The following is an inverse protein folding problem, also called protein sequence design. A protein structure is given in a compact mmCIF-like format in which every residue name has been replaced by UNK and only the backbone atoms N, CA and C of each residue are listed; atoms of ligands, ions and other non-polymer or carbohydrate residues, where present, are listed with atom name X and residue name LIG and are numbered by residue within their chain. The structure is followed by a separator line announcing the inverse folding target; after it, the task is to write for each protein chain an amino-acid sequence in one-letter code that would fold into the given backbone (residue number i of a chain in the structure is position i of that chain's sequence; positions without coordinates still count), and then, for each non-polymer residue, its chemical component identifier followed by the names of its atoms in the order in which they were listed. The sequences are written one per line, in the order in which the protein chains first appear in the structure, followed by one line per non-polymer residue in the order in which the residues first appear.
data_IF_811109345086
#
_entry.id   IF_811109345086
#
_cell.length_a   1.000
_cell.length_b   1.000
_cell.length_c   1.000
_cell.angle_alpha   90.00
_cell.angle_beta   90.00
_cell.angle_gamma   90.00
#
_symmetry.space_group_name_H-M   'P 1'
#
loop_
_entity.id
_entity.type
_entity.pdbx_description
1 polymer ?
#
# COMPACT_ATOMS: atom_id res chain seq x y z
N UNK A 1 -37.57 -10.95 31.44
CA UNK A 1 -36.56 -11.54 30.91
C UNK A 1 -37.03 -11.94 30.06
N UNK A 2 -37.69 -13.12 29.49
CA UNK A 2 -37.83 -14.03 28.04
C UNK A 2 -38.02 -12.64 27.20
N UNK A 3 -39.02 -11.66 27.18
CA UNK A 3 -38.99 -10.88 25.63
C UNK A 3 -37.87 -10.00 25.27
N UNK A 4 -36.66 -10.07 26.42
CA UNK A 4 -35.11 -8.87 26.01
C UNK A 4 -34.58 -10.12 25.20
N UNK A 5 -34.57 -11.43 25.95
CA UNK A 5 -33.84 -12.62 25.25
C UNK A 5 -33.96 -12.96 23.32
N UNK A 6 -35.76 -12.66 23.44
CA UNK A 6 -36.06 -12.62 22.46
C UNK A 6 -35.68 -11.70 21.43
N UNK A 7 -35.38 -10.53 21.89
CA UNK A 7 -35.39 -9.00 21.17
C UNK A 7 -33.80 -9.58 20.91
N UNK A 8 -32.75 -9.67 21.66
CA UNK A 8 -31.65 -10.18 21.25
C UNK A 8 -31.31 -11.15 20.44
N UNK A 9 -31.86 -12.12 20.60
CA UNK A 9 -31.82 -13.48 19.22
C UNK A 9 -32.60 -12.71 18.09
N UNK A 10 -33.34 -12.04 17.86
CA UNK A 10 -33.69 -11.01 16.16
C UNK A 10 -32.69 -10.15 16.15
N UNK A 11 -31.70 -9.26 17.39
CA UNK A 11 -30.76 -8.34 16.50
C UNK A 11 -29.47 -9.08 15.97
N UNK A 12 -29.19 -10.29 16.92
CA UNK A 12 -28.13 -11.12 16.28
C UNK A 12 -28.33 -11.83 15.30
N UNK A 13 -29.97 -12.35 15.26
CA UNK A 13 -30.23 -12.96 13.33
C UNK A 13 -30.32 -11.74 12.28
N UNK A 14 -30.59 -10.14 12.60
CA UNK A 14 -30.39 -9.55 11.39
C UNK A 14 -28.73 -9.32 11.31
N UNK A 15 -27.96 -9.10 12.43
CA UNK A 15 -26.87 -8.78 11.94
C UNK A 15 -25.91 -10.08 11.19
N UNK A 16 -26.08 -11.15 11.59
CA UNK A 16 -25.72 -12.34 10.82
C UNK A 16 -26.55 -12.44 9.36
N UNK A 17 -27.93 -12.03 8.86
CA UNK A 17 -28.04 -11.55 7.59
C UNK A 17 -27.69 -10.85 6.94
N UNK A 18 -27.13 -9.59 7.30
CA UNK A 18 -26.87 -8.44 7.24
C UNK A 18 -25.33 -8.74 6.84
N UNK A 19 -24.40 -9.47 7.59
CA UNK A 19 -22.92 -10.27 6.94
C UNK A 19 -23.02 -10.58 6.00
N UNK A 20 -24.01 -11.84 6.03
CA UNK A 20 -24.09 -12.89 4.46
C UNK A 20 -24.95 -12.10 3.69
N UNK A 21 -25.59 -11.02 3.54
CA UNK A 21 -25.75 -10.47 2.47
C UNK A 21 -24.46 -9.93 1.68
N UNK A 22 -23.74 -8.65 2.99
CA UNK A 22 -22.56 -7.83 2.42
C UNK A 22 -21.08 -8.65 1.56
N UNK A 23 -20.80 -9.81 2.64
CA UNK A 23 -19.98 -11.12 2.19
C UNK A 23 -20.68 -11.78 0.65
N UNK A 24 -21.96 -11.76 0.86
CA UNK A 24 -22.32 -12.57 -0.59
C UNK A 24 -21.68 -11.34 -1.75
N UNK A 25 -22.06 -10.28 -1.55
CA UNK A 25 -21.78 -8.78 -2.30
C UNK A 25 -20.96 -8.83 -2.91
N UNK A 26 -19.74 -8.62 -1.83
CA UNK A 26 -18.32 -8.93 -1.99
C UNK A 26 -17.57 -9.71 -3.35
N UNK A 27 -18.14 -10.95 -2.94
CA UNK A 27 -17.75 -12.56 -3.96
C UNK A 27 -18.30 -11.90 -5.05
N UNK A 28 -19.74 -12.28 -5.58
CA UNK A 28 -20.61 -11.48 -6.38
C UNK A 28 -19.90 -10.37 -7.62
N UNK A 29 -18.87 -9.29 -6.54
CA UNK A 29 -18.41 -7.88 -7.26
C UNK A 29 -17.31 -8.69 -7.80
N UNK A 30 -16.49 -9.52 -7.16
CA UNK A 30 -15.16 -10.30 -7.55
C UNK A 30 -15.04 -11.05 -8.66
N UNK A 31 -15.96 -12.06 -8.60
CA UNK A 31 -16.52 -12.66 -9.92
C UNK A 31 -17.02 -12.06 -11.13
N UNK A 32 -18.14 -11.08 -11.17
CA UNK A 32 -18.38 -10.31 -11.97
C UNK A 32 -17.49 -9.47 -12.65
N UNK A 33 -16.41 -9.12 -11.81
CA UNK A 33 -15.84 -8.39 -12.23
C UNK A 33 -14.19 -9.06 -12.82
N UNK A 34 -14.04 -9.79 -12.67
CA UNK A 34 -12.46 -10.46 -12.57
C UNK A 34 -11.80 -10.60 -13.76
N UNK A 35 -12.96 -10.52 -15.20
CA UNK A 35 -12.33 -10.03 -16.20
C UNK A 35 -11.68 -8.74 -16.57
N UNK A 36 -11.97 -7.81 -15.70
CA UNK A 36 -11.77 -6.81 -15.57
C UNK A 36 -10.06 -6.46 -15.31
N UNK A 37 -9.64 -7.22 -14.50
CA UNK A 37 -8.87 -7.78 -13.64
C UNK A 37 -7.55 -8.57 -14.15
N UNK A 38 -6.49 -8.43 -14.56
CA UNK A 38 -5.20 -9.27 -15.07
C UNK A 38 -4.50 -9.38 -13.90
N UNK A 39 -4.83 -10.31 -13.64
CA UNK A 39 -3.61 -11.66 -12.62
C UNK A 39 -2.21 -10.65 -13.36
N UNK A 40 -0.71 -10.35 -12.06
CA UNK A 40 0.18 -10.14 -12.98
C UNK A 40 1.28 -10.84 -12.17
N UNK A 41 1.94 -10.80 -10.97
CA UNK A 41 2.78 -11.69 -10.37
C UNK A 41 2.51 -12.12 -8.96
N UNK A 42 2.83 -12.81 -8.72
CA UNK A 42 2.98 -13.34 -6.83
C UNK A 42 2.83 -12.25 -5.85
N UNK A 43 2.16 -11.87 -4.73
CA UNK A 43 2.25 -11.05 -4.14
C UNK A 43 3.03 -11.66 -2.71
N UNK A 44 4.14 -11.24 -2.52
CA UNK A 44 5.27 -11.86 -1.44
C UNK A 44 4.90 -11.24 -0.16
N UNK A 45 5.61 -12.33 0.36
CA UNK A 45 5.58 -11.33 1.54
C UNK A 45 4.28 -11.81 2.82
N UNK A 46 2.94 -12.72 1.87
CA UNK A 46 2.04 -13.04 2.41
C UNK A 46 1.72 -14.61 3.60
N UNK A 47 2.47 -14.58 4.17
CA UNK A 47 2.67 -15.91 5.43
C UNK A 47 1.76 -15.29 6.71
N UNK A 48 2.04 -16.21 7.63
CA UNK A 48 1.84 -16.52 8.83
C UNK A 48 1.77 -15.14 9.92
N UNK A 49 3.48 -14.98 9.36
CA UNK A 49 3.51 -13.85 10.35
C UNK A 49 3.91 -12.67 9.56
N UNK A 50 3.68 -12.34 8.20
CA UNK A 50 3.98 -10.95 6.84
C UNK A 50 2.75 -10.64 6.67
N UNK A 51 2.52 -9.72 6.10
CA UNK A 51 1.71 -8.75 5.86
C UNK A 51 2.15 -8.03 4.54
N UNK A 52 1.96 -8.05 3.35
CA UNK A 52 2.10 -7.24 2.24
C UNK A 52 1.55 -5.62 2.60
N UNK A 53 2.07 -4.85 2.04
CA UNK A 53 2.34 -3.40 2.15
C UNK A 53 2.56 -2.71 0.73
N UNK A 54 3.76 -2.09 1.10
CA UNK A 54 3.75 -1.15 0.03
C UNK A 54 4.30 -1.67 -1.22
N UNK A 55 4.01 -1.17 -2.34
CA UNK A 55 4.28 -1.51 -4.00
C UNK A 55 5.10 -0.48 -4.91
N UNK A 56 6.64 -0.69 -5.20
CA UNK A 56 6.92 0.44 -6.31
C UNK A 56 7.32 -0.17 -7.52
N UNK A 57 7.73 0.40 -8.78
CA UNK A 57 8.63 -0.20 -9.92
C UNK A 57 9.91 0.87 -10.50
N UNK A 58 11.02 -0.52 -10.54
CA UNK A 58 11.86 0.61 -10.87
C UNK A 58 12.12 0.45 -12.38
N UNK A 59 12.48 1.60 -12.99
CA UNK A 59 12.25 1.19 -13.94
C UNK A 59 14.14 0.82 -14.72
N UNK A 60 14.94 1.57 -13.89
CA UNK A 60 16.29 1.47 -13.98
C UNK A 60 16.65 -0.22 -13.88
N UNK A 61 15.73 -1.01 -13.14
CA UNK A 61 16.51 -2.42 -12.98
C UNK A 61 15.02 -3.19 -13.79
N UNK A 62 14.14 -2.64 -13.87
CA UNK A 62 12.85 -3.49 -14.03
C UNK A 62 12.61 -4.71 -13.20
N UNK A 63 12.13 -4.02 -12.08
CA UNK A 63 11.91 -4.96 -10.70
C UNK A 63 10.87 -3.79 -10.09
N UNK A 64 10.09 -4.60 -9.58
CA UNK A 64 8.61 -4.93 -8.32
C UNK A 64 9.47 -4.39 -7.00
N UNK A 65 9.32 -3.41 -6.14
CA UNK A 65 9.95 -3.91 -5.43
C UNK A 65 8.36 -3.46 -4.05
N UNK A 66 8.64 -4.55 -3.37
CA UNK A 66 7.20 -5.14 -2.06
C UNK A 66 7.80 -5.21 -0.81
N UNK A 67 6.90 -3.98 0.25
CA UNK A 67 7.35 -4.71 1.60
C UNK A 67 6.19 -5.30 1.96
N UNK A 68 6.92 -6.15 3.08
CA UNK A 68 5.94 -6.62 4.17
C UNK A 68 6.29 -6.17 5.56
N UNK A 69 5.36 -6.30 6.46
CA UNK A 69 5.75 -5.94 7.82
C UNK A 69 5.34 -7.25 8.36
N UNK A 70 6.37 -7.67 9.82
CA UNK A 70 6.03 -8.71 10.55
C UNK A 70 4.76 -8.35 11.68
N UNK A 71 4.05 -9.11 11.93
CA UNK A 71 3.11 -8.60 13.14
C UNK A 71 3.88 -9.04 14.81
N UNK A 72 4.79 -10.03 14.81
CA UNK A 72 5.39 -9.86 15.80
C UNK A 72 6.71 -9.32 16.14
N UNK A 73 6.97 -7.71 15.38
CA UNK A 73 7.98 -6.99 15.44
C UNK A 73 9.59 -7.66 15.27
N UNK A 74 9.34 -8.15 14.44
CA UNK A 74 10.53 -8.84 13.57
C UNK A 74 10.78 -8.15 12.37
N UNK A 75 12.15 -8.10 11.89
CA UNK A 75 12.31 -6.96 10.72
C UNK A 75 11.20 -7.39 9.37
N UNK A 76 10.44 -6.19 9.26
CA UNK A 76 10.55 -6.42 7.90
C UNK A 76 11.10 -6.65 6.76
N UNK A 77 10.74 -6.86 5.80
CA UNK A 77 10.55 -7.11 4.38
C UNK A 77 10.69 -6.61 3.16
N UNK A 78 11.74 -6.40 2.26
CA UNK A 78 11.64 -5.98 1.17
C UNK A 78 11.72 -7.37 -0.04
N UNK A 79 10.69 -7.49 -0.78
CA UNK A 79 10.68 -8.32 -1.67
C UNK A 79 11.27 -7.80 -3.37
N UNK A 80 11.83 -8.81 -4.03
CA UNK A 80 12.38 -7.71 -5.32
C UNK A 80 11.68 -8.91 -6.12
N UNK A 81 10.66 -8.81 -7.37
CA UNK A 81 10.35 -9.35 -8.56
C UNK A 81 11.08 -8.71 -9.52
N UNK A 82 11.27 -9.96 -10.49
CA UNK A 82 11.70 -9.47 -11.64
C UNK A 82 10.17 -9.02 -12.23
N UNK A 83 10.07 -7.70 -13.27
CA UNK A 83 8.69 -7.07 -13.82
C UNK A 83 8.50 -8.34 -14.95
N UNK A 84 9.36 -8.42 -15.89
CA UNK A 84 9.19 -9.20 -16.98
C UNK A 84 8.79 -10.60 -16.93
N UNK A 85 9.92 -11.98 -16.24
CA UNK A 85 9.76 -12.96 -15.70
C UNK A 85 9.10 -13.42 -14.79
N UNK A 86 8.24 -12.78 -13.74
CA UNK A 86 7.43 -12.31 -12.64
C UNK A 86 8.13 -13.26 -11.49
N UNK A 87 9.42 -13.68 -11.69
CA UNK A 87 9.86 -14.26 -10.78
C UNK A 87 10.49 -13.48 -9.52
N UNK A 88 10.45 -14.54 -8.08
CA UNK A 88 11.22 -13.15 -7.12
C UNK A 88 12.88 -13.32 -7.23
N UNK A 89 13.39 -12.54 -7.33
CA UNK A 89 14.87 -12.58 -7.36
C UNK A 89 15.40 -12.13 -5.90
N UNK A 90 15.03 -11.68 -5.23
CA UNK A 90 15.49 -11.88 -3.67
C UNK A 90 14.77 -11.75 -2.68
N UNK A 91 15.32 -11.59 -1.39
CA UNK A 91 14.52 -10.80 -0.21
C UNK A 91 15.36 -10.71 0.63
N UNK A 92 15.40 -9.50 1.32
CA UNK A 92 15.97 -8.82 2.30
C UNK A 92 15.36 -8.44 3.26
N UNK A 93 16.05 -8.54 4.71
CA UNK A 93 15.26 -7.95 5.82
C UNK A 93 15.91 -6.35 5.88
N UNK A 94 15.10 -5.34 6.41
CA UNK A 94 15.24 -4.05 6.61
C UNK A 94 16.35 -3.89 7.97
N UNK A 95 16.65 -3.14 7.50
CA UNK A 95 17.81 -2.43 8.98
C UNK A 95 17.67 -0.98 8.98
N UNK A 96 17.99 -0.56 10.07
CA UNK A 96 18.09 1.05 10.18
C UNK A 96 19.71 1.37 10.14
N UNK A 97 20.19 2.27 10.11
CA UNK A 97 21.12 2.47 9.73
C UNK A 97 21.88 2.74 11.22
N UNK A 98 21.62 2.88 12.27
CA UNK A 98 22.45 2.23 13.20
C UNK A 98 22.57 0.72 13.88
N UNK A 99 22.06 0.01 12.73
CA UNK A 99 22.13 -1.60 12.47
C UNK A 99 20.95 -2.28 13.40
N UNK A 100 19.97 -1.63 14.17
CA UNK A 100 18.82 -2.42 14.59
C UNK A 100 17.71 -2.38 13.85
N UNK A 101 17.36 -3.43 13.77
CA UNK A 101 16.12 -4.21 12.69
C UNK A 101 15.03 -3.14 12.03
N UNK A 102 14.63 -2.74 11.32
CA UNK A 102 13.54 -2.11 10.99
C UNK A 102 12.20 -2.99 11.16
N UNK A 103 11.75 -2.62 11.86
CA UNK A 103 10.29 -3.41 12.87
C UNK A 103 8.83 -2.65 12.64
N UNK A 104 8.87 -1.75 11.91
CA UNK A 104 7.86 -0.86 11.16
C UNK A 104 7.04 -1.39 10.08
N UNK A 105 5.59 -1.14 10.39
CA UNK A 105 4.50 -0.90 9.42
C UNK A 105 4.97 -0.38 8.14
N UNK A 106 5.92 -0.74 7.34
CA UNK A 106 6.38 -0.41 6.17
C UNK A 106 5.64 -0.15 4.80
N UNK A 107 4.51 0.88 5.27
CA UNK A 107 3.75 1.34 3.95
C UNK A 107 3.55 2.02 3.01
N UNK A 108 4.84 3.08 3.12
CA UNK A 108 5.37 3.73 1.56
C UNK A 108 6.55 3.24 1.26
N UNK A 109 6.53 2.48 0.09
CA UNK A 109 7.67 2.93 -0.98
C UNK A 109 7.63 2.95 -2.00
N UNK A 110 8.58 3.89 -2.59
CA UNK A 110 9.24 4.32 -3.85
C UNK A 110 10.52 4.57 -4.03
N UNK A 111 10.75 5.10 -5.16
CA UNK A 111 12.21 5.01 -5.92
C UNK A 111 12.30 6.14 -6.65
N UNK A 112 13.29 6.72 -7.04
CA UNK A 112 14.09 7.63 -8.22
C UNK A 112 15.01 7.16 -8.87
N UNK A 113 14.41 5.31 -9.11
CA UNK A 113 15.90 4.61 -9.01
C UNK A 113 17.22 4.79 -8.73
N UNK A 114 17.85 5.47 -8.05
CA UNK A 114 18.83 5.81 -7.06
C UNK A 114 19.15 5.53 -5.76
N UNK A 115 17.84 6.07 -5.21
CA UNK A 115 17.39 6.33 -3.59
C UNK A 115 16.40 5.32 -3.71
N UNK A 116 16.10 4.16 -2.60
CA UNK A 116 14.67 3.73 -2.64
C UNK A 116 14.39 4.36 -0.78
N UNK A 117 13.13 4.56 -0.96
CA UNK A 117 12.38 5.45 -0.09
C UNK A 117 10.96 4.49 1.11
N UNK A 118 11.25 4.48 2.17
CA UNK A 118 10.41 3.34 2.93
C UNK A 118 9.66 4.55 3.96
N UNK A 119 8.90 4.65 3.83
CA UNK A 119 7.82 5.49 5.04
C UNK A 119 7.31 4.39 5.88
N UNK A 120 7.07 4.80 7.29
CA UNK A 120 6.50 3.83 8.71
C UNK A 120 6.41 4.85 9.60
N UNK A 121 4.81 5.20 9.62
CA UNK A 121 4.12 5.95 11.07
C UNK A 121 5.35 7.57 10.15
N UNK A 122 5.86 7.79 11.64
CA UNK A 122 7.02 8.85 11.55
C UNK A 122 8.36 8.92 10.87
N UNK A 123 8.69 7.84 10.36
CA UNK A 123 9.79 7.89 9.67
C UNK A 123 10.30 7.72 8.44
N UNK A 124 11.23 7.70 7.67
CA UNK A 124 11.40 8.01 6.69
C UNK A 124 12.93 6.86 6.63
N UNK A 125 12.92 5.46 5.57
CA UNK A 125 14.07 5.52 5.64
C UNK A 125 14.52 5.23 4.20
N UNK A 126 15.70 5.82 3.83
CA UNK A 126 16.93 5.88 2.67
C UNK A 126 17.36 5.00 2.43
N UNK A 127 17.75 3.92 1.30
CA UNK A 127 18.21 2.98 0.95
C UNK A 127 19.12 3.01 -0.34
N UNK A 128 19.98 2.75 -0.62
CA UNK A 128 21.05 2.81 -1.96
C UNK A 128 20.27 1.27 -2.72
N UNK A 129 19.37 2.01 -3.72
CA UNK A 129 18.91 1.03 -4.54
C UNK A 129 19.78 0.01 -5.59
N UNK A 130 21.20 0.75 -5.47
CA UNK A 130 22.40 0.24 -6.14
C UNK A 130 22.80 -1.51 -5.73
N UNK A 131 23.26 -0.76 -4.25
CA UNK A 131 23.14 -1.64 -2.99
C UNK A 131 22.46 -2.99 -2.96
N UNK A 132 21.67 -2.25 -3.12
CA UNK A 132 20.29 -3.65 -2.60
C UNK A 132 20.42 -4.55 -4.04
N UNK A 133 20.75 -4.24 -5.09
CA UNK A 133 20.55 -4.58 -6.35
C UNK A 133 21.85 -5.92 -6.57
N UNK A 134 22.79 -5.00 -5.90
CA UNK A 134 24.42 -5.99 -5.92
C UNK A 134 24.62 -6.69 -5.20
N UNK A 135 23.71 -6.70 -3.60
CA UNK A 135 24.15 -7.56 -2.24
C UNK A 135 23.51 -8.53 -2.40
N UNK A 136 25.10 -9.66 -1.88
CA UNK A 136 24.35 -11.15 -1.83
C UNK A 136 24.12 -11.13 -0.26
N UNK A 137 23.63 -10.37 0.46
CA UNK A 137 23.34 -10.90 2.22
C UNK A 137 21.22 -10.79 2.14
N UNK A 138 21.41 -11.40 3.16
CA UNK A 138 19.85 -11.71 3.33
C UNK A 138 19.42 -9.86 3.92
N UNK A 139 19.80 -9.36 3.93
CA UNK A 139 20.06 -8.08 4.75
C UNK A 139 19.94 -6.74 4.35
N UNK A 140 19.52 -5.38 4.25
CA UNK A 140 20.01 -4.42 3.83
C UNK A 140 19.79 -3.48 4.74
N UNK A 141 21.10 -2.12 4.68
CA UNK A 141 20.95 -1.13 6.07
C UNK A 141 20.58 0.12 5.16
N UNK A 142 19.55 0.95 5.48
CA UNK A 142 19.26 2.16 5.47
C UNK A 142 20.61 3.24 5.89
N UNK A 143 20.59 3.88 4.53
CA UNK A 143 21.69 4.70 4.45
C UNK A 143 21.45 6.23 5.62
N UNK A 144 20.26 6.62 5.60
CA UNK A 144 19.62 7.48 6.28
C UNK A 144 18.28 7.48 7.21
N UNK A 145 17.94 7.66 7.96
CA UNK A 145 16.73 7.47 8.81
C UNK A 145 16.34 9.05 9.01
N UNK A 146 15.38 9.09 8.52
CA UNK A 146 14.63 10.39 8.67
C UNK A 146 13.40 10.40 9.80
N UNK A 147 13.30 11.62 10.87
CA UNK A 147 11.87 11.27 11.78
C UNK A 147 11.21 12.10 11.09
N UNK A 148 9.71 12.14 10.78
CA UNK A 148 9.15 13.19 10.03
C UNK A 148 8.31 13.41 11.21
N UNK A 149 7.59 15.25 10.86
CA UNK A 149 6.85 15.37 11.35
C UNK A 149 5.17 14.80 11.18
N UNK A 150 5.04 15.06 10.30
CA UNK A 150 3.49 14.11 10.36
C UNK A 150 3.80 12.88 9.62
N UNK A 151 2.37 11.92 10.07
CA UNK A 151 2.99 10.01 9.82
C UNK A 151 2.47 10.19 8.32
N UNK A 152 3.77 9.35 7.60
CA UNK A 152 4.28 8.89 6.55
C UNK A 152 3.76 7.36 6.34
N UNK A 153 2.39 7.12 5.60
CA UNK A 153 1.94 5.78 5.70
C UNK A 153 1.75 5.49 4.37
N UNK A 154 1.79 6.26 3.63
CA UNK A 154 2.19 5.91 2.13
C UNK A 154 3.23 6.96 1.09
N UNK A 155 4.15 6.66 0.09
CA UNK A 155 4.62 7.32 -0.40
C UNK A 155 4.56 6.74 -1.92
N UNK A 156 4.64 8.08 -2.74
CA UNK A 156 5.20 8.13 -3.66
C UNK A 156 6.30 9.24 -4.75
N UNK A 157 6.73 8.84 -5.68
CA UNK A 157 8.19 9.96 -6.27
C UNK A 157 7.80 9.86 -7.68
N UNK A 158 7.35 11.11 -8.26
CA UNK A 158 7.74 11.57 -9.26
C UNK A 158 8.05 12.75 -10.04
N UNK A 159 8.73 13.71 -10.97
CA UNK A 159 8.92 14.63 -11.31
C UNK A 159 10.25 15.47 -10.16
N UNK A 160 11.20 14.91 -9.93
CA UNK A 160 11.78 15.14 -8.71
C UNK A 160 10.85 15.84 -6.92
N UNK A 161 10.02 14.85 -6.93
CA UNK A 161 8.93 15.63 -5.88
C UNK A 161 9.03 14.11 -5.17
N UNK A 162 9.49 14.10 -3.96
CA UNK A 162 8.91 12.86 -2.91
C UNK A 162 7.30 13.20 -2.02
N UNK A 163 6.31 12.63 -2.36
CA UNK A 163 5.17 12.36 -1.95
C UNK A 163 5.01 11.78 -1.11
N UNK A 164 4.45 12.07 0.23
CA UNK A 164 4.33 11.87 1.50
C UNK A 164 3.11 11.91 2.12
N UNK A 165 2.16 10.96 2.48
CA UNK A 165 0.67 10.83 3.09
C UNK A 165 0.91 9.93 4.38
N UNK A 166 -0.53 10.01 4.74
CA UNK A 166 -1.09 9.52 6.15
C UNK A 166 -2.49 8.50 5.99
N UNK A 167 -2.62 7.29 6.42
CA UNK A 167 -3.81 6.52 6.53
C UNK A 167 -4.73 7.88 7.62
N UNK A 168 -5.76 7.99 7.38
CA UNK A 168 -6.93 8.75 8.08
C UNK A 168 -7.97 8.26 8.32
N UNK A 169 -8.93 7.82 9.26
CA UNK A 169 -10.01 7.49 9.65
C UNK A 169 -10.81 8.49 10.71
N UNK A 170 -11.77 9.10 9.97
CA UNK A 170 -12.60 10.15 10.06
C UNK A 170 -12.81 10.03 11.79
N UNK A 171 -13.40 8.79 12.71
CA UNK A 171 -13.57 8.42 13.74
C UNK A 171 -12.02 8.58 14.67
N UNK A 172 -11.44 8.22 14.36
CA UNK A 172 -10.14 8.65 14.87
C UNK A 172 -9.09 9.58 15.26
N UNK A 173 -9.13 10.04 13.35
CA UNK A 173 -8.18 11.19 13.44
C UNK A 173 -9.12 12.65 12.87
N UNK A 174 -9.57 13.70 13.70
CA UNK A 174 -10.70 14.66 12.95
C UNK A 174 -10.08 15.57 12.11
N UNK A 175 -8.74 15.65 12.17
CA UNK A 175 -7.70 16.40 10.63
C UNK A 175 -8.28 15.97 9.57
N UNK A 176 -7.94 16.75 8.63
CA UNK A 176 -7.95 16.12 7.15
C UNK A 176 -7.03 15.55 6.70
N UNK A 177 -6.86 14.35 6.31
CA UNK A 177 -5.99 14.18 5.55
C UNK A 177 -5.04 14.94 4.66
N UNK A 178 -3.59 14.69 4.67
CA UNK A 178 -3.20 15.76 3.77
C UNK A 178 -1.81 15.09 3.37
N UNK A 179 -1.76 15.45 2.08
CA UNK A 179 -0.83 14.60 1.11
C UNK A 179 0.15 15.99 1.44
N UNK A 180 1.84 15.66 1.66
CA UNK A 180 2.84 16.44 1.40
C UNK A 180 3.49 16.01 0.37
N UNK A 181 4.14 17.58 -0.59
CA UNK A 181 5.11 16.99 -1.48
C UNK A 181 6.45 17.63 -1.44
N UNK A 182 7.46 16.92 -1.22
CA UNK A 182 9.06 17.69 -1.05
C UNK A 182 9.68 17.58 -2.60
N UNK A 183 10.17 18.54 -2.76
CA UNK A 183 11.56 18.82 -4.06
C UNK A 183 12.34 18.20 -3.49
N UNK A 184 13.10 16.95 -4.43
CA UNK A 184 14.75 16.21 -3.82
C UNK A 184 15.39 16.86 -5.09
N UNK A 185 15.62 17.93 -5.67
CA UNK A 185 16.42 18.61 -6.53
C UNK A 185 17.25 19.64 -5.70
N UNK A 186 17.00 19.64 -4.19
CA UNK A 186 17.35 20.31 -3.24
C UNK A 186 18.26 19.46 -2.22
N UNK A 187 18.55 19.75 -0.67
CA UNK A 187 18.15 19.59 0.33
C UNK A 187 16.63 19.47 1.09
N UNK A 188 16.52 17.80 1.45
CA UNK A 188 15.03 18.07 1.52
C UNK A 188 14.53 18.29 3.32
N UNK A 189 13.92 19.57 3.39
CA UNK A 189 13.33 19.59 4.63
C UNK A 189 12.29 19.36 4.81
N UNK A 190 12.03 18.27 5.76
CA UNK A 190 10.81 17.61 5.72
C UNK A 190 10.03 18.46 7.02
N UNK A 191 10.73 19.50 7.67
CA UNK A 191 9.53 20.28 8.52
C UNK A 191 8.67 21.42 7.35
N UNK A 192 9.14 21.28 5.93
CA UNK A 192 8.53 22.61 5.49
C UNK A 192 8.18 21.85 3.95
N UNK A 193 7.08 21.29 3.77
CA UNK A 193 6.61 20.47 2.51
C UNK A 193 6.53 22.37 0.91
N UNK A 194 7.05 21.78 -0.22
CA UNK A 194 6.85 22.73 -0.81
C UNK A 194 5.68 22.70 -1.64
N UNK A 195 4.60 21.01 -1.20
CA UNK A 195 3.17 21.36 -1.84
C UNK A 195 2.63 20.69 -0.36
N UNK A 196 1.01 21.05 -0.47
CA UNK A 196 0.34 20.43 0.50
C UNK A 196 -0.96 20.08 -0.03
N UNK A 197 -1.20 18.76 -0.19
CA UNK A 197 -3.21 18.75 -0.82
C UNK A 197 -3.81 18.29 0.26
N UNK A 198 -4.82 18.53 -0.07
CA UNK A 198 -6.24 17.39 0.95
C UNK A 198 -6.37 16.20 0.31
N UNK A 199 -6.00 15.10 0.79
CA UNK A 199 -6.29 13.78 0.00
C UNK A 199 -8.00 12.93 0.91
N UNK A 200 -8.71 12.02 -0.25
CA UNK A 200 -9.61 11.39 0.12
C UNK A 200 -8.94 10.56 1.40
N UNK A 201 -9.93 10.22 2.42
CA UNK A 201 -10.01 9.14 3.88
C UNK A 201 -9.32 7.42 3.13
N UNK A 202 -9.14 7.01 4.06
CA UNK A 202 -8.38 5.57 4.12
C UNK A 202 -7.72 5.48 2.94
N UNK A 203 -6.33 6.37 2.66
CA UNK A 203 -5.75 6.19 1.68
C UNK A 203 -4.23 4.94 2.30
N UNK A 204 -4.01 3.81 1.81
CA UNK A 204 -2.96 3.09 1.94
C UNK A 204 -1.75 2.96 1.16
N UNK A 205 -2.28 3.72 -0.20
CA UNK A 205 -1.05 3.57 -1.04
C UNK A 205 -1.32 4.56 -2.37
N UNK A 206 0.00 4.77 -3.11
CA UNK A 206 -0.26 5.77 -3.77
C UNK A 206 0.53 6.08 -4.74
N UNK A 207 0.15 5.87 -6.24
CA UNK A 207 0.34 6.31 -7.93
C UNK A 207 0.46 7.58 -8.26
N UNK A 208 1.58 7.96 -8.95
CA UNK A 208 1.09 9.21 -10.28
C UNK A 208 1.32 8.55 -11.92
N UNK A 209 0.26 9.05 -12.24
CA UNK A 209 0.48 8.48 -14.08
C UNK A 209 1.52 9.59 -14.63
N UNK A 210 1.55 9.33 -16.19
CA UNK A 210 2.31 9.50 -16.67
C UNK A 210 1.66 11.28 -17.05
N UNK A 211 0.55 11.81 -17.08
CA UNK A 211 0.07 13.02 -17.59
C UNK A 211 -0.25 13.16 -15.82
N UNK A 212 0.46 13.12 -14.90
CA UNK A 212 0.83 13.54 -13.06
C UNK A 212 -0.96 13.70 -12.25
N UNK A 213 -1.77 12.68 -12.87
CA UNK A 213 -2.72 12.46 -11.89
C UNK A 213 -2.19 11.63 -10.74
N UNK A 214 -3.60 11.87 -9.98
CA UNK A 214 -2.48 10.86 -8.07
C UNK A 214 -3.99 10.30 -8.20
N UNK A 215 -2.95 8.89 -8.19
CA UNK A 215 -3.99 7.81 -7.98
C UNK A 215 -4.16 7.12 -6.60
N UNK A 216 -4.74 7.20 -5.79
CA UNK A 216 -4.87 6.61 -4.71
C UNK A 216 -5.79 4.93 -4.34
N UNK A 217 -5.00 4.25 -3.65
CA UNK A 217 -5.70 3.17 -2.94
C UNK A 217 -6.04 3.21 -1.46
N UNK A 218 -7.52 3.15 -1.98
CA UNK A 218 -8.50 3.37 -0.79
C UNK A 218 -9.02 1.99 0.46
N UNK A 219 -9.04 1.93 1.21
CA UNK A 219 -8.86 0.43 1.75
C UNK A 219 -9.21 0.45 3.21
N UNK A 220 -10.02 -0.34 3.86
CA UNK A 220 -10.63 -0.07 5.83
C UNK A 220 -10.48 -1.51 6.44
N UNK A 221 -11.38 -2.20 5.73
CA UNK A 221 -11.83 -3.39 6.72
C UNK A 221 -11.75 -4.79 5.14
N UNK A 222 -11.82 -6.17 5.13
CA UNK A 222 -12.05 -6.90 4.46
C UNK A 222 -13.19 -7.34 4.08
N UNK A 223 -14.28 -6.21 4.79
CA UNK A 223 -15.38 -6.46 4.50
C UNK A 223 -16.27 -5.32 3.72
N UNK A 224 -15.45 -4.45 2.99
CA UNK A 224 -15.35 -3.22 2.41
C UNK A 224 -14.61 -3.70 1.26
N UNK A 225 -15.17 -3.05 -0.23
CA UNK A 225 -14.74 -2.91 -1.42
C UNK A 225 -13.87 -2.21 -1.34
N UNK A 226 -12.71 -2.30 -1.51
CA UNK A 226 -11.73 -1.49 -1.55
C UNK A 226 -11.42 -0.21 -3.07
N UNK A 227 -11.11 0.51 -2.99
CA UNK A 227 -11.64 2.15 -3.98
C UNK A 227 -10.30 2.82 -4.44
N UNK A 228 -9.74 2.32 -5.94
CA UNK A 228 -8.78 3.02 -6.62
C UNK A 228 -9.45 4.72 -7.12
N UNK A 229 -9.04 5.68 -6.70
CA UNK A 229 -9.64 6.92 -7.08
C UNK A 229 -8.29 7.57 -7.73
N UNK A 230 -9.06 8.60 -8.73
CA UNK A 230 -8.11 8.76 -9.80
C UNK A 230 -8.58 10.62 -9.58
N UNK A 231 -7.63 11.04 -9.26
CA UNK A 231 -7.56 12.79 -9.33
C UNK A 231 -6.82 13.35 -9.80
N UNK A 232 -6.94 14.64 -10.79
CA UNK A 232 -6.57 15.51 -10.93
C UNK A 232 -6.23 16.61 -10.09
N UNK A 233 -5.15 16.70 -9.18
CA UNK A 233 -5.08 17.49 -7.99
C UNK A 233 -5.68 17.05 -6.77
N UNK A 234 -6.76 18.25 -6.53
CA UNK A 234 -7.82 17.57 -5.47
C UNK A 234 -9.37 17.30 -6.31
N UNK A 235 -9.56 17.53 -7.33
CA UNK A 235 -10.72 16.81 -8.30
C UNK A 235 -10.72 15.84 -8.58
N UNK A 236 -11.76 14.70 -7.93
CA UNK A 236 -12.10 14.00 -8.33
C UNK A 236 -12.05 12.99 -10.04
N UNK A 237 -11.80 12.35 -10.68
CA UNK A 237 -11.85 11.73 -12.02
C UNK A 237 -13.05 10.62 -11.81
N UNK A 238 -12.67 9.76 -10.92
CA UNK A 238 -12.99 8.26 -11.44
C UNK A 238 -12.36 7.62 -10.11
N UNK A 239 -13.58 6.66 -9.52
CA UNK A 239 -13.24 5.45 -8.82
C UNK A 239 -13.72 4.51 -9.39
N UNK A 240 -12.72 3.51 -9.33
CA UNK A 240 -12.58 1.63 -9.62
C UNK A 240 -13.29 1.35 -8.12
N UNK A 241 -13.54 0.36 -7.71
CA UNK A 241 -13.93 -0.82 -7.17
C UNK A 241 -13.00 -2.19 -7.02
N UNK A 242 -12.26 -2.70 -6.19
CA UNK A 242 -11.70 -3.58 -6.46
C UNK A 242 -11.52 -4.30 -5.28
N UNK A 243 -11.53 -5.28 -5.18
CA UNK A 243 -11.15 -6.45 -3.84
C UNK A 243 -10.99 -5.77 -2.43
N UNK A 244 -11.33 -5.77 -1.48
CA UNK A 244 -10.86 -5.33 -0.07
C UNK A 244 -9.41 -5.96 0.19
N UNK A 245 -9.05 -4.82 1.05
CA UNK A 245 -7.70 -4.84 1.41
C UNK A 245 -6.66 -4.64 0.27
N UNK A 246 -6.92 -3.69 -0.75
CA UNK A 246 -6.04 -2.87 -1.29
C UNK A 246 -4.69 -2.29 -0.49
N UNK A 247 -3.68 -2.12 -0.95
CA UNK A 247 -2.51 -1.50 -0.24
C UNK A 247 -1.93 -0.77 -1.33
N UNK A 248 -0.60 -0.84 -1.40
CA UNK A 248 0.34 -0.71 -2.30
C UNK A 248 -0.06 -0.80 -4.05
N UNK A 249 0.36 0.76 -4.16
CA UNK A 249 0.09 0.78 -5.92
C UNK A 249 1.19 1.13 -6.52
N UNK A 250 1.22 0.77 -7.77
CA UNK A 250 2.22 2.04 -8.45
C UNK A 250 1.59 1.88 -10.06
N UNK A 251 2.08 2.48 -10.74
CA UNK A 251 1.93 3.12 -12.16
C UNK A 251 2.61 2.60 -13.08
N UNK A 252 2.31 2.11 -14.25
CA UNK A 252 3.39 1.77 -15.48
C UNK A 252 2.63 1.54 -16.82
N UNK A 253 3.12 1.68 -17.93
CA UNK A 253 2.50 1.12 -19.48
C UNK A 253 1.60 1.28 -19.49
N UNK A 254 0.19 2.19 -18.83
CA UNK A 254 -1.44 2.71 -19.39
C UNK A 254 -1.83 1.79 -18.28
N UNK A 255 -1.19 1.20 -17.00
CA UNK A 255 -1.85 0.59 -16.02
C UNK A 255 -1.70 0.79 -14.77
N UNK A 256 -2.58 0.35 -13.72
CA UNK A 256 -2.38 0.40 -12.11
C UNK A 256 -2.49 -1.03 -11.93
N UNK A 257 -1.15 -1.48 -11.10
CA UNK A 257 -0.87 -2.79 -10.20
C UNK A 257 -0.88 -2.62 -8.99
N UNK A 258 -2.02 -3.35 -8.08
CA UNK A 258 -2.42 -3.26 -6.81
C UNK A 258 -1.85 -4.53 -6.21
N UNK A 259 -1.62 -3.91 -5.21
CA UNK A 259 -1.23 -5.14 -3.87
C UNK A 259 -2.10 -5.45 -3.10
N UNK A 260 -2.66 -6.64 -2.33
CA UNK A 260 -3.32 -6.78 -1.25
C UNK A 260 -2.62 -7.85 0.06
N UNK A 261 -3.54 -7.23 1.03
CA UNK A 261 -2.68 -8.18 2.34
C UNK A 261 -3.91 -9.12 2.59
N UNK A 262 -5.12 -9.22 1.79
CA UNK A 262 -6.49 -10.11 2.28
C UNK A 262 -5.91 -11.62 2.10
N UNK A 263 -4.34 -12.21 1.56
CA UNK A 263 -3.97 -12.97 1.39
C UNK A 263 -3.04 -13.42 2.55
N UNK A 264 -2.73 -12.23 3.47
CA UNK A 264 -2.04 -12.81 4.74
C UNK A 264 -2.57 -13.75 5.73
N UNK A 265 -2.09 -14.33 6.36
CA UNK A 265 -2.38 -15.72 7.29
C UNK A 265 -3.44 -15.13 8.53
N UNK A 266 -2.62 -13.93 8.66
CA UNK A 266 -3.20 -13.07 10.13
C UNK A 266 -4.73 -12.99 9.55
N UNK A 267 -5.57 -12.74 8.21
CA UNK A 267 -6.35 -12.08 7.75
C UNK A 267 -7.21 -13.38 7.35
N UNK A 268 -7.45 -14.27 8.33
CA UNK A 268 -7.85 -15.87 8.09
C UNK A 268 -9.68 -15.66 7.35
N UNK A 269 -10.20 -14.63 7.77
CA UNK A 269 -11.41 -14.25 7.71
C UNK A 269 -11.55 -13.32 6.56
N UNK A 270 -10.65 -13.20 5.59
CA UNK A 270 -11.00 -12.46 4.60
C UNK A 270 -11.48 -12.92 3.42
N UNK A 271 -11.98 -12.78 2.62
CA UNK A 271 -12.23 -13.28 1.39
C UNK A 271 -12.93 -12.28 0.26
N UNK A 272 -12.82 -12.32 -1.32
CA UNK A 272 -11.66 -13.07 -1.51
C UNK A 272 -10.22 -12.93 -0.80
N UNK A 273 -9.60 -14.02 -1.26
CA UNK A 273 -7.98 -14.22 -1.04
C UNK A 273 -7.53 -13.89 -2.10
N UNK A 274 -6.96 -12.34 -2.22
CA UNK A 274 -6.20 -12.21 -3.41
C UNK A 274 -4.27 -12.50 -2.93
N UNK A 275 -4.19 -13.45 -3.78
CA UNK A 275 -2.65 -13.68 -3.42
C UNK A 275 -1.59 -13.63 -5.15
N UNK A 276 -2.19 -12.50 -5.72
CA UNK A 276 -1.26 -11.87 -6.97
C UNK A 276 -1.54 -10.68 -6.75
N UNK A 277 -0.56 -9.90 -7.76
CA UNK A 277 -0.97 -8.18 -8.25
C UNK A 277 -2.16 -7.92 -8.95
N UNK A 278 -3.01 -7.54 -8.89
CA UNK A 278 -3.66 -7.23 -10.13
C UNK A 278 -3.37 -6.04 -10.50
N UNK A 279 -3.60 -6.35 -12.00
CA UNK A 279 -3.12 -5.13 -13.28
C UNK A 279 -4.87 -4.53 -13.88
N UNK A 280 -5.02 -3.06 -13.37
CA UNK A 280 -5.81 -2.65 -13.93
C UNK A 280 -5.52 -1.60 -15.18
N UNK A 281 -6.31 -2.02 -16.65
CA UNK A 281 -6.16 -0.77 -17.76
C UNK A 281 -6.17 0.97 -17.09
N UNK A 282 -5.11 1.48 -16.89
CA UNK A 282 -5.60 3.09 -17.15
C UNK A 282 -6.43 3.50 -18.41
N UNK A 283 -7.41 4.09 -18.47
CA UNK A 283 -8.16 4.68 -19.69
C UNK A 283 -8.61 5.80 -19.22
N UNK A 284 -7.65 7.04 -19.97
CA UNK A 284 -7.75 7.84 -19.87
C UNK A 284 -9.35 8.19 -19.87
#
# INVERSE_FOLDING_TARGET
MKKVIKCLVWIIFIFIILFVINYSRINIHYFINKNKYSEYSKIEGSTKNYAPQGLTYSEKYNVILQTSYNKDKKASMLYITDFTTKKKIKQLSLKKNNNTISNNHVGGITTDNKTLWITSDYELNEYNLDEIMKTNNNEIKSIKDTKLINRGDFCSYKNNTLWIGSFHIDFFYPEDPILHGYKTDKEIDFTKPDYEYEIPWLVQGMAITDDNKFVYSQSFTPFHLSTISIYDKDKLIKKIKVPPMSEGIFYKDNAIYICFESNATRYFYADPKIDKIIKIKYNK
#
